data_IF_156036565083
#
_entry.id   IF_156036565083
#
_cell.length_a   1.000
_cell.length_b   1.000
_cell.length_c   1.000
_cell.angle_alpha   90.00
_cell.angle_beta   90.00
_cell.angle_gamma   90.00
#
_symmetry.space_group_name_H-M   'P 1'
#
loop_
_entity.id
_entity.type
_entity.pdbx_description
1 polymer ?
#
# COMPACT_ATOMS: atom_id res chain seq x y z
N UNK A 1 39.80 -24.82 -10.30
CA UNK A 1 39.97 -23.62 -9.96
C UNK A 1 38.26 -23.52 -10.40
N UNK A 2 37.56 -23.88 -9.48
CA UNK A 2 36.43 -22.99 -9.15
C UNK A 2 35.49 -21.98 -9.97
N UNK A 3 34.43 -23.00 -10.75
CA UNK A 3 33.41 -22.27 -11.79
C UNK A 3 32.31 -22.47 -10.64
N UNK A 4 32.33 -21.72 -9.36
CA UNK A 4 31.41 -21.39 -8.60
C UNK A 4 30.80 -19.67 -7.76
N UNK A 5 31.24 -18.84 -8.88
CA UNK A 5 31.20 -18.25 -8.68
C UNK A 5 29.98 -17.26 -8.90
N UNK A 6 28.81 -17.83 -9.78
CA UNK A 6 28.01 -17.41 -10.25
C UNK A 6 26.52 -18.09 -9.80
N UNK A 7 26.02 -17.99 -8.31
CA UNK A 7 25.00 -19.01 -7.98
C UNK A 7 24.69 -17.88 -6.70
N UNK A 8 25.22 -16.81 -6.31
CA UNK A 8 24.56 -15.88 -5.00
C UNK A 8 23.73 -15.07 -5.35
N UNK A 9 23.91 -14.56 -6.71
CA UNK A 9 23.74 -12.89 -6.86
C UNK A 9 22.06 -13.16 -7.59
N UNK A 10 21.60 -13.75 -8.47
CA UNK A 10 19.83 -14.09 -8.58
C UNK A 10 19.12 -13.63 -7.31
N UNK A 11 19.76 -12.58 -6.68
CA UNK A 11 18.72 -12.21 -5.39
C UNK A 11 17.22 -11.79 -6.17
N UNK A 12 16.43 -13.04 -5.52
CA UNK A 12 15.16 -13.36 -5.99
C UNK A 12 14.45 -12.37 -5.93
N UNK A 13 14.25 -11.03 -5.89
CA UNK A 13 13.26 -10.52 -6.09
C UNK A 13 12.33 -11.22 -6.09
N UNK A 14 11.48 -11.38 -5.27
CA UNK A 14 10.27 -12.14 -5.06
C UNK A 14 9.52 -11.02 -5.48
N UNK A 15 9.07 -11.32 -6.73
CA UNK A 15 7.70 -10.38 -7.31
C UNK A 15 6.69 -10.09 -6.51
N UNK A 16 6.35 -9.29 -5.12
CA UNK A 16 5.94 -9.52 -4.27
C UNK A 16 4.46 -8.17 -5.06
N UNK A 17 4.05 -8.78 -5.49
CA UNK A 17 2.88 -7.65 -6.06
C UNK A 17 2.13 -7.44 -4.37
N UNK A 18 1.95 -5.70 -4.27
CA UNK A 18 0.79 -5.44 -3.35
C UNK A 18 -0.39 -6.41 -3.46
N UNK A 19 -1.08 -6.60 -1.83
CA UNK A 19 -2.30 -7.03 -2.25
C UNK A 19 -3.50 -6.18 -1.96
N UNK A 20 -2.82 -4.86 -0.99
CA UNK A 20 -3.89 -3.37 -1.42
C UNK A 20 -2.57 -2.34 -1.00
N UNK A 21 -3.15 -1.06 -2.51
CA UNK A 21 -2.44 -0.30 -2.81
C UNK A 21 -3.26 0.85 -2.70
N UNK A 22 -2.61 1.75 -2.05
CA UNK A 22 -3.85 3.40 -1.75
C UNK A 22 -2.61 4.52 -2.05
N UNK A 23 -3.43 5.42 -2.70
CA UNK A 23 -2.17 6.52 -3.03
C UNK A 23 -3.78 7.97 -2.96
N UNK A 24 -2.82 8.58 -1.17
CA UNK A 24 -3.37 9.84 -0.69
C UNK A 24 -5.05 9.72 -0.60
N UNK A 25 -5.67 8.78 -0.07
CA UNK A 25 -6.99 7.96 -0.20
C UNK A 25 -7.56 8.85 1.54
N UNK A 26 -8.92 9.57 0.78
CA UNK A 26 -9.32 10.98 2.08
C UNK A 26 -10.64 9.76 1.74
N UNK A 27 -11.46 10.03 2.59
CA UNK A 27 -13.19 9.81 3.50
C UNK A 27 -13.48 10.89 3.77
N UNK A 28 -14.60 11.51 3.85
CA UNK A 28 -15.22 12.72 4.51
C UNK A 28 -16.56 11.85 4.48
N UNK A 29 -17.41 12.02 5.18
CA UNK A 29 -19.02 11.92 5.75
C UNK A 29 -19.50 12.98 6.04
N UNK A 30 -20.82 12.86 5.70
CA UNK A 30 -21.46 14.15 5.66
C UNK A 30 -22.67 13.62 6.99
N UNK A 31 -22.61 14.65 7.99
CA UNK A 31 -23.81 13.88 8.99
C UNK A 31 -24.48 15.72 9.23
N UNK A 32 -24.93 15.33 10.31
CA UNK A 32 -26.16 16.33 11.06
C UNK A 32 -27.32 16.32 10.18
N UNK A 33 -28.55 17.38 10.65
CA UNK A 33 -29.40 17.66 9.79
C UNK A 33 -29.59 18.08 8.77
N UNK A 34 -30.20 17.48 7.99
CA UNK A 34 -29.62 17.73 5.91
C UNK A 34 -28.16 17.69 5.55
N UNK A 35 -27.29 16.63 6.01
CA UNK A 35 -26.03 16.51 5.91
C UNK A 35 -24.79 17.78 5.44
N UNK A 36 -25.52 18.83 6.05
CA UNK A 36 -24.34 19.80 6.62
C UNK A 36 -23.53 19.90 7.01
N UNK A 37 -23.02 19.01 7.99
CA UNK A 37 -21.87 18.78 8.38
C UNK A 37 -20.97 17.66 7.47
N UNK A 38 -19.60 17.86 7.38
CA UNK A 38 -18.50 17.21 7.59
C UNK A 38 -17.56 16.78 8.04
N UNK A 39 -17.08 15.46 8.19
CA UNK A 39 -15.80 14.85 8.95
C UNK A 39 -15.26 14.48 8.26
N UNK A 40 -14.24 14.36 8.05
CA UNK A 40 -13.07 13.37 7.65
C UNK A 40 -12.42 12.34 8.62
N UNK A 41 -12.66 11.38 8.28
CA UNK A 41 -12.70 9.95 8.86
C UNK A 41 -10.71 9.50 8.35
N UNK A 42 -10.20 9.58 7.10
CA UNK A 42 -9.13 9.24 6.67
C UNK A 42 -8.81 10.28 5.91
N UNK A 43 -7.26 10.39 5.97
CA UNK A 43 -6.94 11.77 5.77
C UNK A 43 -6.27 11.31 5.35
N UNK A 44 -5.64 11.49 3.41
CA UNK A 44 -4.65 11.57 2.59
C UNK A 44 -3.69 10.12 2.86
N UNK A 45 -4.38 9.19 3.04
CA UNK A 45 -4.05 8.04 3.44
C UNK A 45 -2.85 7.06 2.07
N UNK A 46 -1.62 7.36 1.94
CA UNK A 46 -1.17 6.26 1.37
C UNK A 46 -0.35 4.70 2.38
N UNK A 47 -1.01 3.24 1.78
CA UNK A 47 -0.71 2.12 2.22
C UNK A 47 -0.54 1.26 1.25
N UNK A 48 0.43 1.21 1.45
CA UNK A 48 1.38 -0.88 0.84
C UNK A 48 0.62 -1.68 1.44
N UNK A 49 -0.01 -2.90 1.09
CA UNK A 49 0.01 -4.13 1.70
C UNK A 49 0.51 -4.94 0.90
N UNK A 50 1.65 -6.35 1.47
CA UNK A 50 1.80 -7.24 0.79
C UNK A 50 0.83 -8.29 1.39
N UNK A 51 1.26 -9.54 0.74
CA UNK A 51 0.40 -11.16 1.24
C UNK A 51 0.99 -11.42 2.64
N UNK A 52 0.89 -11.79 3.46
CA UNK A 52 1.43 -12.50 4.81
C UNK A 52 0.78 -11.51 6.19
#
# INVERSE_FOLDING_TARGET
MDSTANLETALTVVDRKPVVQTSELTKVYRTGFWLNQKIESLKNCSLTVYQG
#
